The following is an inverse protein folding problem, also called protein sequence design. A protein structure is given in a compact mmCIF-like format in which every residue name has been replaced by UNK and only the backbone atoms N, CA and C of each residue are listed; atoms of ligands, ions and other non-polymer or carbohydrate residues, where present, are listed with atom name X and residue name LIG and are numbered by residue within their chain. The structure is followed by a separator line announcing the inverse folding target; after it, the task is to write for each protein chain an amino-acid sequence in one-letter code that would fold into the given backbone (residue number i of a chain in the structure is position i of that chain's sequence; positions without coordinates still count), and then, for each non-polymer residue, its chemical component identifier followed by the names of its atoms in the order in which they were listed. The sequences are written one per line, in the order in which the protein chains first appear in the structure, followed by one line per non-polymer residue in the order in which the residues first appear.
data_IF_280419967966
#
_entry.id   IF_280419967966
#
_cell.length_a   1.000
_cell.length_b   1.000
_cell.length_c   1.000
_cell.angle_alpha   90.00
_cell.angle_beta   90.00
_cell.angle_gamma   90.00
#
_symmetry.space_group_name_H-M   'P 1'
#
loop_
_entity.id
_entity.type
_entity.pdbx_description
1 polymer ?
#
# COMPACT_ATOMS: atom_id res chain seq x y z
N UNK A 1 -20.86 42.42 -25.61
CA UNK A 1 -19.84 42.43 -24.52
C UNK A 1 -20.51 41.58 -23.35
N UNK A 2 -20.12 40.31 -22.91
CA UNK A 2 -18.86 39.34 -23.63
C UNK A 2 -19.29 37.65 -23.77
N UNK A 3 -18.88 37.17 -24.57
CA UNK A 3 -19.16 36.13 -25.21
C UNK A 3 -17.53 35.58 -24.48
N UNK A 4 -17.70 34.66 -23.11
CA UNK A 4 -16.57 34.10 -22.81
C UNK A 4 -17.07 32.74 -23.46
N UNK A 5 -15.20 32.77 -23.95
CA UNK A 5 -14.84 31.65 -24.51
C UNK A 5 -15.64 29.92 -24.39
N UNK A 6 -15.84 29.43 -25.13
CA UNK A 6 -16.27 28.09 -25.09
C UNK A 6 -14.96 27.57 -25.50
N UNK A 7 -14.49 25.78 -24.79
CA UNK A 7 -14.00 25.51 -25.60
C UNK A 7 -14.51 24.80 -26.64
N UNK A 8 -14.43 24.91 -27.75
CA UNK A 8 -14.71 24.18 -29.13
C UNK A 8 -13.79 22.89 -29.14
N UNK A 9 -14.69 21.90 -29.25
CA UNK A 9 -14.06 20.74 -29.71
C UNK A 9 -14.39 20.54 -31.32
N UNK A 10 -12.91 21.00 -31.84
CA UNK A 10 -13.16 20.48 -33.15
C UNK A 10 -13.10 19.35 -33.55
N UNK A 11 -14.06 18.61 -33.60
CA UNK A 11 -13.67 17.38 -34.30
C UNK A 11 -13.46 17.84 -35.80
N UNK A 12 -12.13 17.77 -36.58
CA UNK A 12 -12.14 17.36 -37.90
C UNK A 12 -13.15 16.24 -38.53
N UNK A 13 -14.37 16.90 -39.12
CA UNK A 13 -14.92 15.52 -40.00
C UNK A 13 -14.09 16.42 -40.89
N UNK A 14 -13.19 15.01 -41.46
CA UNK A 14 -12.58 15.67 -42.80
C UNK A 14 -13.70 15.05 -43.91
N UNK A 15 -14.58 16.05 -44.34
CA UNK A 15 -14.80 16.16 -45.56
C UNK A 15 -13.88 15.84 -46.08
N UNK A 16 -13.21 15.16 -46.66
CA UNK A 16 -12.47 14.69 -47.78
C UNK A 16 -12.03 13.43 -48.15
N UNK A 17 -13.30 13.25 -49.19
CA UNK A 17 -13.89 12.30 -50.18
C UNK A 17 -12.39 12.24 -51.37
N UNK A 18 -11.91 12.74 -51.42
CA UNK A 18 -11.03 12.78 -52.73
C UNK A 18 -9.42 12.99 -52.89
N UNK A 19 -8.90 12.81 -51.81
CA UNK A 19 -7.46 13.00 -51.52
C UNK A 19 -6.50 11.76 -50.93
N UNK A 20 -6.93 11.14 -50.37
CA UNK A 20 -6.31 10.17 -49.44
C UNK A 20 -5.90 8.73 -50.06
N UNK A 21 -5.09 8.73 -51.26
CA UNK A 21 -5.37 7.61 -52.39
C UNK A 21 -4.14 6.80 -51.37
N UNK A 22 -3.47 7.43 -50.53
CA UNK A 22 -2.13 6.58 -50.54
C UNK A 22 -1.61 5.69 -48.90
N UNK A 23 -2.61 5.35 -48.37
CA UNK A 23 -2.54 4.83 -47.13
C UNK A 23 -3.62 3.86 -46.74
N UNK A 24 -3.47 2.73 -48.29
CA UNK A 24 -4.23 1.84 -47.97
C UNK A 24 -3.17 0.43 -47.80
N UNK A 25 -2.98 -0.05 -46.41
CA UNK A 25 -2.68 -1.14 -46.20
C UNK A 25 -3.57 -2.17 -46.88
N UNK A 26 -3.32 -3.32 -46.97
CA UNK A 26 -4.41 -4.38 -47.62
C UNK A 26 -5.26 -4.74 -46.86
N UNK A 27 -5.66 -4.33 -45.17
CA UNK A 27 -6.92 -5.08 -44.98
C UNK A 27 -8.07 -4.21 -44.21
N UNK A 28 -7.92 -2.79 -44.69
CA UNK A 28 -9.34 -2.02 -44.59
C UNK A 28 -9.15 -1.26 -42.83
N UNK A 29 -7.94 -1.20 -42.34
CA UNK A 29 -7.89 -0.89 -41.21
C UNK A 29 -7.43 0.53 -41.84
N UNK A 30 -8.76 1.36 -41.36
CA UNK A 30 -8.63 3.26 -40.84
C UNK A 30 -8.13 3.40 -39.64
N UNK A 31 -6.66 3.15 -38.97
CA UNK A 31 -6.04 3.67 -38.09
C UNK A 31 -5.78 5.58 -38.18
N UNK A 32 -6.38 5.92 -37.78
CA UNK A 32 -6.70 7.04 -37.07
C UNK A 32 -5.53 7.36 -36.07
N UNK A 33 -4.14 7.58 -36.31
CA UNK A 33 -3.12 7.77 -35.57
C UNK A 33 -3.73 9.55 -35.04
N UNK A 34 -3.69 9.63 -34.06
CA UNK A 34 -3.49 10.46 -33.45
C UNK A 34 -5.30 11.73 -33.16
N UNK A 35 -5.92 11.27 -32.51
CA UNK A 35 -6.62 12.37 -31.82
C UNK A 35 -6.36 13.65 -31.40
N UNK A 36 -5.71 14.49 -31.48
CA UNK A 36 -5.19 15.73 -30.95
C UNK A 36 -6.31 16.90 -30.43
N UNK A 37 -6.61 16.11 -28.67
CA UNK A 37 -7.55 16.71 -28.09
C UNK A 37 -7.04 18.12 -27.05
N UNK A 38 -7.09 19.28 -28.15
CA UNK A 38 -6.60 20.72 -27.11
C UNK A 38 -7.70 20.95 -26.33
N UNK A 39 -7.05 20.92 -24.90
CA UNK A 39 -7.57 21.44 -23.92
C UNK A 39 -7.73 22.83 -23.78
N UNK A 40 -8.45 23.57 -23.20
CA UNK A 40 -8.82 25.17 -23.13
C UNK A 40 -7.18 25.23 -22.38
N UNK A 41 -6.68 24.58 -21.48
CA UNK A 41 -5.13 24.81 -20.86
C UNK A 41 -3.85 24.56 -22.18
N UNK A 42 -4.19 24.83 -23.41
CA UNK A 42 -2.96 24.31 -24.34
C UNK A 42 -2.00 23.46 -24.55
N UNK A 43 -2.59 22.21 -23.49
CA UNK A 43 -2.26 20.79 -23.85
C UNK A 43 -2.59 19.96 -24.08
N UNK A 44 -1.96 19.38 -24.98
CA UNK A 44 -1.73 18.16 -26.20
C UNK A 44 -1.78 16.69 -25.62
N UNK A 45 -3.05 15.77 -25.76
CA UNK A 45 -3.33 14.79 -25.36
C UNK A 45 -3.23 13.87 -26.35
N UNK A 46 -2.14 12.71 -26.60
CA UNK A 46 -2.34 11.69 -27.69
C UNK A 46 -3.29 10.75 -27.67
N UNK A 47 -4.20 10.31 -28.37
CA UNK A 47 -5.25 8.46 -28.38
C UNK A 47 -4.79 8.40 -29.44
N UNK A 48 -4.71 7.28 -29.64
CA UNK A 48 -4.88 6.01 -30.95
C UNK A 48 -6.07 5.57 -30.67
N UNK A 49 -6.65 6.11 -31.44
CA UNK A 49 -8.15 5.53 -31.55
C UNK A 49 -8.52 4.92 -32.93
N UNK A 50 -8.57 3.95 -33.48
CA UNK A 50 -8.51 2.87 -34.29
C UNK A 50 -10.40 2.61 -34.34
N UNK A 51 -10.90 3.68 -35.91
CA UNK A 51 -11.99 3.88 -35.98
C UNK A 51 -12.27 2.97 -37.46
N UNK A 52 -12.45 1.87 -37.13
CA UNK A 52 -12.96 0.97 -38.24
C UNK A 52 -14.46 1.16 -38.72
N UNK A 53 -14.62 1.48 -39.96
CA UNK A 53 -16.21 1.61 -40.55
C UNK A 53 -16.72 -0.08 -40.05
N UNK A 54 -18.09 0.02 -40.16
CA UNK A 54 -19.40 -0.97 -39.99
C UNK A 54 -19.49 -2.38 -40.37
N UNK A 55 -18.40 -2.68 -40.87
CA UNK A 55 -18.27 -3.70 -41.79
C UNK A 55 -17.67 -5.55 -41.15
N UNK A 56 -16.32 -4.62 -40.10
CA UNK A 56 -15.61 -5.54 -39.52
C UNK A 56 -15.61 -5.88 -38.04
N UNK A 57 -16.75 -6.38 -37.68
CA UNK A 57 -16.93 -6.94 -36.28
C UNK A 57 -16.09 -8.37 -36.05
N UNK A 58 -15.29 -9.04 -36.73
CA UNK A 58 -14.13 -9.52 -36.72
C UNK A 58 -13.10 -9.45 -36.30
N UNK A 59 -12.21 -9.14 -34.77
CA UNK A 59 -10.89 -9.86 -34.55
C UNK A 59 -9.55 -9.87 -35.43
N UNK A 60 -9.41 -9.10 -34.77
CA UNK A 60 -7.43 -8.94 -35.38
C UNK A 60 -7.12 -10.50 -35.07
N UNK A 61 -6.92 -11.60 -35.57
CA UNK A 61 -6.50 -12.81 -35.18
C UNK A 61 -4.97 -12.85 -34.80
N UNK A 62 -4.39 -11.84 -34.95
CA UNK A 62 -3.09 -11.98 -34.30
C UNK A 62 -2.34 -11.11 -33.86
N UNK A 63 -2.23 -10.70 -32.58
CA UNK A 63 -1.24 -9.70 -31.69
C UNK A 63 -0.06 -9.83 -32.49
N UNK A 64 0.55 -8.82 -32.99
CA UNK A 64 2.66 -8.53 -33.19
C UNK A 64 3.02 -8.54 -32.02
N UNK A 65 3.94 -9.35 -31.53
CA UNK A 65 4.00 -10.01 -29.72
C UNK A 65 5.23 -8.78 -29.39
N UNK A 66 5.69 -7.65 -30.49
CA UNK A 66 6.74 -6.63 -29.98
C UNK A 66 5.74 -5.23 -30.06
N UNK A 67 4.79 -5.18 -30.36
CA UNK A 67 3.32 -3.83 -29.85
C UNK A 67 2.86 -4.06 -28.51
N UNK A 68 3.08 -2.83 -27.85
CA UNK A 68 2.29 -2.46 -26.37
C UNK A 68 1.11 -2.97 -26.38
N UNK A 69 0.58 -3.92 -25.59
CA UNK A 69 -0.80 -4.77 -25.45
C UNK A 69 -1.74 -3.45 -25.23
N UNK A 70 -2.11 -2.72 -26.16
CA UNK A 70 -3.36 -2.00 -26.13
C UNK A 70 -4.48 -1.91 -26.09
N UNK A 71 -4.76 -1.67 -24.82
CA UNK A 71 -5.83 -1.76 -23.92
C UNK A 71 -6.60 -1.26 -25.21
N UNK A 72 -7.93 -2.45 -25.59
CA UNK A 72 -8.77 -2.18 -26.32
C UNK A 72 -10.14 -1.49 -26.00
N UNK A 73 -10.14 -0.25 -26.22
CA UNK A 73 -10.97 0.40 -25.65
C UNK A 73 -12.51 1.33 -26.92
N UNK A 74 -13.74 0.93 -26.49
CA UNK A 74 -14.68 1.26 -27.26
C UNK A 74 -15.72 1.97 -27.13
N UNK A 75 -16.30 3.18 -27.04
CA UNK A 75 -16.97 3.60 -27.32
C UNK A 75 -18.12 3.46 -28.29
N UNK A 76 -19.77 3.25 -28.11
CA UNK A 76 -20.43 3.41 -28.74
C UNK A 76 -22.22 3.46 -28.36
N UNK A 77 -22.92 3.78 -29.18
CA UNK A 77 -24.73 4.04 -28.94
C UNK A 77 -25.36 3.19 -29.46
N UNK A 78 -24.67 2.59 -30.51
CA UNK A 78 -25.90 1.83 -31.68
C UNK A 78 -26.00 0.25 -30.80
N UNK A 79 -26.77 -0.25 -31.62
CA UNK A 79 -26.77 -1.91 -31.36
C UNK A 79 -26.14 -2.84 -32.31
N UNK A 80 -25.58 -1.90 -33.26
CA UNK A 80 -24.59 -2.64 -34.08
C UNK A 80 -23.00 -2.53 -33.37
N UNK A 81 -22.77 -1.74 -32.02
CA UNK A 81 -21.62 -1.68 -30.85
C UNK A 81 -21.32 -2.66 -30.18
N UNK A 82 -22.83 -3.25 -29.75
CA UNK A 82 -22.99 -3.89 -28.80
C UNK A 82 -21.94 -5.01 -29.13
N UNK A 83 -21.64 -6.01 -30.12
CA UNK A 83 -20.21 -7.05 -30.18
C UNK A 83 -19.04 -6.56 -29.56
N UNK A 84 -18.74 -4.97 -29.99
CA UNK A 84 -17.36 -4.65 -30.35
C UNK A 84 -17.37 -3.79 -28.58
N UNK A 85 -18.67 -3.36 -28.02
CA UNK A 85 -18.61 -3.25 -26.47
C UNK A 85 -18.09 -4.26 -25.82
N UNK A 86 -18.96 -5.67 -26.09
CA UNK A 86 -17.98 -6.72 -25.13
C UNK A 86 -16.85 -7.08 -25.52
N UNK A 87 -16.49 -7.22 -26.58
CA UNK A 87 -14.94 -7.40 -27.24
C UNK A 87 -14.15 -6.66 -26.53
N UNK A 88 -14.28 -5.98 -26.13
CA UNK A 88 -13.59 -4.51 -25.84
C UNK A 88 -12.74 -4.79 -24.35
N UNK A 89 -11.93 -4.69 -23.71
CA UNK A 89 -11.35 -4.57 -22.66
C UNK A 89 -12.26 -3.06 -21.71
N UNK A 90 -12.59 -2.34 -22.14
CA UNK A 90 -13.50 -1.58 -21.50
C UNK A 90 -14.06 -0.99 -22.74
N UNK A 91 -15.82 -1.09 -22.79
CA UNK A 91 -16.72 -1.22 -23.38
C UNK A 91 -17.27 0.42 -22.84
N UNK A 92 -17.78 1.66 -23.28
CA UNK A 92 -18.79 2.70 -22.93
C UNK A 92 -19.70 3.20 -24.13
N UNK A 93 -20.67 2.84 -23.35
CA UNK A 93 -22.01 3.30 -24.16
C UNK A 93 -22.45 4.56 -23.73
N UNK A 94 -23.36 5.40 -24.16
CA UNK A 94 -24.13 6.71 -24.05
C UNK A 94 -25.33 6.42 -23.63
N UNK A 95 -25.53 7.54 -22.54
CA UNK A 95 -26.83 6.68 -21.51
C UNK A 95 -28.18 8.03 -21.74
N UNK A 96 -28.05 8.79 -22.79
CA UNK A 96 -29.05 9.37 -23.22
C UNK A 96 -29.59 8.81 -24.95
N UNK A 97 -28.51 9.15 -25.61
CA UNK A 97 -28.61 8.39 -26.92
C UNK A 97 -28.68 7.15 -27.43
N UNK A 98 -27.94 6.48 -26.27
CA UNK A 98 -27.89 4.99 -26.28
C UNK A 98 -28.85 4.04 -26.59
N UNK A 99 -28.82 2.98 -27.74
CA UNK A 99 -29.32 1.60 -27.37
C UNK A 99 -29.69 1.03 -26.25
N UNK A 100 -30.71 0.67 -25.85
CA UNK A 100 -30.62 -0.43 -24.61
C UNK A 100 -29.62 -1.48 -24.79
N UNK A 101 -29.68 -1.98 -25.84
CA UNK A 101 -28.39 -3.19 -26.25
C UNK A 101 -27.42 -3.02 -26.20
N UNK A 102 -27.19 -1.52 -26.33
CA UNK A 102 -25.44 -0.80 -26.23
C UNK A 102 -25.17 -0.39 -24.84
N UNK A 103 -26.30 -0.15 -23.78
CA UNK A 103 -26.15 -0.09 -22.31
C UNK A 103 -25.85 -1.47 -21.82
N UNK A 104 -26.47 -1.98 -21.94
CA UNK A 104 -26.47 -3.51 -21.18
C UNK A 104 -24.94 -4.35 -21.93
N UNK A 105 -24.39 -3.59 -23.27
CA UNK A 105 -23.20 -4.33 -23.93
C UNK A 105 -21.76 -3.65 -23.09
N UNK A 106 -21.84 -2.48 -22.50
CA UNK A 106 -20.84 -1.93 -21.91
C UNK A 106 -20.66 -2.60 -20.48
N UNK A 107 -19.71 -1.74 -20.28
CA UNK A 107 -18.96 -2.03 -18.97
C UNK A 107 -19.09 -0.90 -18.47
N UNK A 108 -19.56 0.50 -19.10
CA UNK A 108 -19.74 1.41 -18.43
C UNK A 108 -20.66 2.36 -19.02
N UNK A 109 -21.54 3.77 -18.31
CA UNK A 109 -22.48 4.08 -19.18
C UNK A 109 -22.10 5.89 -18.85
N UNK A 110 -22.07 6.44 -19.83
CA UNK A 110 -22.22 7.75 -19.41
C UNK A 110 -23.32 8.38 -19.85
N UNK A 111 -23.95 8.73 -18.22
CA UNK A 111 -25.02 9.44 -18.45
C UNK A 111 -25.40 10.67 -18.90
N UNK A 112 -24.39 11.23 -18.72
CA UNK A 112 -24.71 12.90 -19.17
C UNK A 112 -24.39 12.77 -20.81
N UNK A 113 -23.80 11.71 -21.67
CA UNK A 113 -23.43 11.95 -23.19
C UNK A 113 -22.18 12.68 -22.96
N UNK A 114 -21.33 12.61 -22.53
CA UNK A 114 -20.32 13.73 -22.38
C UNK A 114 -18.86 13.41 -22.44
N UNK A 115 -17.99 13.06 -23.87
CA UNK A 115 -17.07 12.84 -23.90
C UNK A 115 -15.77 13.27 -22.62
N UNK A 116 -16.03 14.21 -22.52
CA UNK A 116 -15.11 14.98 -21.40
C UNK A 116 -14.94 13.88 -20.28
N UNK A 117 -16.26 13.16 -19.94
CA UNK A 117 -16.46 12.67 -18.27
C UNK A 117 -15.46 10.85 -18.19
N UNK A 118 -15.22 10.69 -20.05
CA UNK A 118 -14.11 9.37 -19.90
C UNK A 118 -12.19 10.13 -19.75
N UNK A 119 -12.05 11.20 -19.93
CA UNK A 119 -10.87 12.18 -19.53
C UNK A 119 -10.85 11.78 -18.30
N UNK A 120 -11.76 12.47 -17.04
CA UNK A 120 -11.82 12.58 -15.83
C UNK A 120 -11.67 11.08 -15.43
N UNK A 121 -12.67 9.63 -16.30
CA UNK A 121 -12.48 8.91 -16.03
C UNK A 121 -10.65 8.19 -15.81
N UNK A 122 -9.92 8.72 -16.54
CA UNK A 122 -9.27 8.14 -17.06
C UNK A 122 -7.85 8.80 -16.26
N UNK A 123 -8.19 10.17 -15.44
CA UNK A 123 -7.33 10.93 -14.91
C UNK A 123 -7.59 10.12 -13.06
N UNK A 124 -8.51 10.00 -13.11
CA UNK A 124 -8.85 8.84 -11.53
C UNK A 124 -8.48 7.27 -11.46
N UNK A 125 -8.85 6.57 -12.61
CA UNK A 125 -8.34 5.44 -12.60
C UNK A 125 -6.91 5.39 -12.87
N UNK A 126 -6.04 6.22 -13.32
CA UNK A 126 -4.64 6.71 -12.65
C UNK A 126 -4.02 7.08 -12.01
N UNK A 127 -5.13 7.87 -11.09
CA UNK A 127 -4.80 7.96 -9.63
C UNK A 127 -5.07 6.67 -8.86
N UNK A 128 -6.31 6.21 -8.84
CA UNK A 128 -6.37 4.65 -8.32
C UNK A 128 -5.36 4.04 -8.54
N UNK A 129 -4.97 3.97 -9.53
CA UNK A 129 -3.83 2.86 -9.69
C UNK A 129 -1.99 3.34 -9.00
N UNK A 130 -2.37 4.52 -8.31
CA UNK A 130 -0.93 4.67 -7.79
C UNK A 130 -1.40 4.77 -6.18
N UNK A 131 -2.28 5.15 -6.07
CA UNK A 131 -3.09 4.99 -4.56
C UNK A 131 -2.76 3.48 -4.28
N UNK A 132 -3.13 2.79 -5.16
CA UNK A 132 -2.90 1.50 -4.73
C UNK A 132 -1.84 0.85 -4.65
N UNK A 133 -0.91 1.30 -5.41
CA UNK A 133 0.38 0.73 -4.60
C UNK A 133 0.91 1.33 -3.76
N UNK A 134 0.09 2.38 -3.16
CA UNK A 134 0.66 3.21 -1.21
C UNK A 134 0.19 2.03 -0.67
N UNK A 135 -0.90 2.08 -0.85
CA UNK A 135 -2.16 0.67 -0.11
C UNK A 135 -1.20 -0.48 0.03
N UNK A 136 -0.67 -0.96 -1.16
CA UNK A 136 0.31 -2.29 -1.11
C UNK A 136 1.73 -1.75 -0.40
N UNK A 137 2.17 -0.94 -0.62
CA UNK A 137 3.71 -0.92 0.05
C UNK A 137 3.23 -0.71 1.84
N UNK A 138 2.06 -0.39 2.36
CA UNK A 138 1.92 -0.05 3.44
C UNK A 138 1.47 -1.25 4.01
N UNK A 139 0.39 -1.94 3.60
CA UNK A 139 0.19 -3.66 4.44
C UNK A 139 1.03 -4.53 4.30
N UNK A 140 1.75 -4.99 3.16
CA UNK A 140 2.81 -5.86 2.90
C UNK A 140 3.57 -5.73 4.27
N UNK A 141 4.77 -4.75 4.51
CA UNK A 141 5.37 -4.86 5.77
C UNK A 141 4.99 -5.48 6.85
N UNK A 142 4.06 -4.74 7.47
CA UNK A 142 3.62 -5.29 8.66
C UNK A 142 2.32 -6.56 8.61
N UNK A 143 1.47 -6.58 7.86
CA UNK A 143 0.64 -7.47 7.57
C UNK A 143 1.16 -8.71 7.27
N UNK A 144 2.25 -9.06 7.17
CA UNK A 144 3.15 -10.18 6.53
C UNK A 144 4.10 -10.22 6.91
N UNK A 145 5.04 -9.52 6.49
CA UNK A 145 6.59 -9.89 6.92
C UNK A 145 7.09 -9.54 8.68
N UNK A 146 6.17 -8.59 8.91
CA UNK A 146 6.85 -8.62 10.22
C UNK A 146 5.75 -9.03 11.78
N UNK A 147 4.23 -10.06 11.27
CA UNK A 147 3.72 -10.57 11.87
C UNK A 147 3.92 -12.46 11.41
N UNK A 148 4.71 -12.56 10.36
CA UNK A 148 5.22 -13.99 10.34
C UNK A 148 6.51 -14.20 11.30
N UNK A 149 7.19 -13.16 11.38
CA UNK A 149 8.32 -13.53 12.22
C UNK A 149 8.41 -13.90 13.77
N UNK A 150 7.24 -13.09 14.41
CA UNK A 150 6.82 -14.04 15.77
C UNK A 150 7.05 -15.77 15.38
N UNK A 151 6.04 -15.69 14.53
CA UNK A 151 5.96 -17.45 14.61
C UNK A 151 7.32 -18.77 14.38
N UNK A 152 7.96 -17.44 13.21
CA UNK A 152 9.15 -18.38 12.89
C UNK A 152 10.39 -18.19 14.04
N UNK A 153 10.17 -17.10 14.79
CA UNK A 153 10.84 -16.92 16.32
C UNK A 153 10.60 -18.24 16.82
N UNK A 154 9.28 -18.21 17.32
CA UNK A 154 9.03 -19.31 18.29
C UNK A 154 8.91 -20.98 17.58
N UNK A 155 9.22 -20.75 16.31
CA UNK A 155 9.84 -22.44 15.97
C UNK A 155 11.14 -22.27 15.85
N UNK A 156 11.57 -21.34 15.64
CA UNK A 156 13.63 -22.00 15.06
C UNK A 156 14.27 -21.60 16.46
N UNK A 157 14.02 -20.23 17.47
CA UNK A 157 14.16 -19.99 18.28
C UNK A 157 14.08 -19.97 19.63
N UNK A 158 13.03 -21.01 19.80
CA UNK A 158 12.11 -21.84 20.63
C UNK A 158 11.67 -20.64 21.46
N UNK A 159 11.53 -19.76 21.24
CA UNK A 159 10.47 -18.34 22.12
C UNK A 159 9.38 -19.00 22.39
N UNK A 160 8.89 -18.14 23.72
CA UNK A 160 7.13 -17.87 24.21
C UNK A 160 6.74 -17.10 22.73
N UNK A 161 5.92 -17.53 22.36
CA UNK A 161 4.40 -16.80 21.29
C UNK A 161 5.05 -15.48 20.76
N UNK A 162 5.46 -14.95 20.50
CA UNK A 162 5.44 -13.29 20.86
C UNK A 162 4.58 -12.60 20.41
N UNK A 163 3.52 -12.57 19.44
CA UNK A 163 2.94 -12.67 19.14
C UNK A 163 1.15 -13.28 18.17
N UNK A 164 0.28 -13.25 19.05
CA UNK A 164 -0.96 -14.16 18.92
C UNK A 164 -1.69 -14.02 17.76
N UNK A 165 -2.25 -15.23 17.37
CA UNK A 165 -2.69 -15.46 16.05
C UNK A 165 -4.00 -14.99 15.79
N UNK A 166 -4.80 -14.45 17.25
CA UNK A 166 -5.83 -13.87 17.24
C UNK A 166 -5.52 -11.98 17.41
N UNK A 167 -4.23 -11.63 17.80
CA UNK A 167 -3.99 -10.50 17.21
C UNK A 167 -3.57 -9.93 16.06
N UNK A 168 -2.63 -10.61 15.40
CA UNK A 168 -2.79 -10.97 13.84
C UNK A 168 -4.45 -10.35 13.24
N UNK A 169 -5.15 -11.24 13.27
CA UNK A 169 -6.50 -10.80 12.64
C UNK A 169 -6.87 -9.48 12.97
N UNK A 170 -6.87 -9.29 14.28
CA UNK A 170 -7.05 -7.35 14.79
C UNK A 170 -6.08 -6.68 13.40
N UNK A 171 -4.74 -6.99 13.77
CA UNK A 171 -4.00 -6.12 12.85
C UNK A 171 -4.63 -5.68 11.34
N UNK A 172 -4.45 -7.05 10.76
CA UNK A 172 -4.75 -7.11 9.53
C UNK A 172 -6.63 -6.38 8.85
N UNK A 173 -7.54 -7.16 9.82
CA UNK A 173 -8.98 -6.69 9.81
C UNK A 173 -9.37 -5.46 10.22
N UNK A 174 -9.13 -5.16 11.85
CA UNK A 174 -8.83 -3.79 12.09
C UNK A 174 -8.18 -2.72 11.51
N UNK A 175 -7.19 -2.72 12.03
CA UNK A 175 -6.03 -1.41 12.38
C UNK A 175 -5.79 -1.29 10.50
N UNK A 176 -5.17 -1.78 10.43
CA UNK A 176 -4.84 -1.93 8.77
C UNK A 176 -6.02 -1.45 7.88
N UNK A 177 -7.13 -1.51 8.05
CA UNK A 177 -7.93 -1.17 7.16
C UNK A 177 -8.51 -0.09 7.22
N UNK A 178 -7.97 0.43 8.60
CA UNK A 178 -8.25 2.24 8.51
C UNK A 178 -7.19 2.76 8.05
N UNK A 179 -5.67 2.46 8.18
CA UNK A 179 -4.62 3.14 7.81
C UNK A 179 -4.57 3.31 5.85
N UNK A 180 -5.20 2.02 5.25
CA UNK A 180 -5.39 1.85 3.67
C UNK A 180 -6.24 2.92 2.89
N UNK A 181 -7.96 2.87 4.08
CA UNK A 181 -8.80 3.87 3.45
C UNK A 181 -8.01 5.02 3.43
N UNK A 182 -7.34 5.48 4.36
CA UNK A 182 -6.47 7.09 4.06
C UNK A 182 -5.77 7.24 3.46
N UNK A 183 -5.03 6.28 2.55
CA UNK A 183 -3.88 6.30 1.40
C UNK A 183 -4.82 5.92 0.24
N UNK A 184 -6.01 5.34 0.01
CA UNK A 184 -6.82 5.31 -1.14
C UNK A 184 -7.50 6.83 -1.39
N UNK A 185 -7.70 7.95 -0.51
CA UNK A 185 -8.32 9.05 -0.61
C UNK A 185 -6.61 9.95 -1.24
N UNK A 186 -5.51 9.48 -1.30
CA UNK A 186 -4.37 10.14 -1.47
C UNK A 186 -4.29 10.98 -2.63
N UNK A 187 -4.32 12.84 -2.95
CA UNK A 187 -4.45 13.43 -3.84
C UNK A 187 -2.85 12.78 -4.77
N UNK A 188 -3.08 13.15 -6.18
CA UNK A 188 -1.81 13.07 -7.71
C UNK A 188 -0.74 13.98 -6.47
N UNK A 189 0.92 13.36 -6.65
CA UNK A 189 1.90 14.07 -6.09
C UNK A 189 2.55 14.57 -7.62
N UNK A 190 2.13 14.60 -8.99
CA UNK A 190 2.11 15.56 -10.12
C UNK A 190 0.70 14.98 -10.80
N UNK A 191 1.07 16.36 -11.77
CA UNK A 191 0.27 15.79 -13.56
C UNK A 191 0.30 14.54 -13.82
N UNK A 192 -1.03 13.56 -13.79
CA UNK A 192 -1.26 12.41 -14.72
C UNK A 192 -1.37 12.06 -15.48
N UNK A 193 -2.01 13.25 -16.32
CA UNK A 193 -1.88 13.49 -17.34
C UNK A 193 -1.32 13.60 -18.62
N UNK A 194 0.10 14.08 -18.26
CA UNK A 194 1.36 14.51 -19.06
C UNK A 194 2.00 13.17 -18.93
N UNK A 195 1.65 11.96 -18.26
CA UNK A 195 2.76 10.73 -18.53
C UNK A 195 1.97 9.82 -19.73
N UNK A 196 2.81 9.04 -20.11
CA UNK A 196 2.52 8.45 -21.16
C UNK A 196 1.61 6.76 -20.61
N UNK A 197 0.94 6.36 -21.16
CA UNK A 197 0.23 5.19 -20.69
C UNK A 197 1.08 4.28 -20.13
N UNK A 198 0.92 3.50 -19.30
CA UNK A 198 1.61 2.64 -18.27
C UNK A 198 1.98 1.12 -19.09
N UNK A 199 3.24 0.43 -19.17
CA UNK A 199 3.14 -0.77 -19.91
C UNK A 199 3.05 -2.01 -18.92
N UNK A 200 1.52 -2.93 -19.42
CA UNK A 200 0.96 -3.45 -18.80
C UNK A 200 1.99 -4.60 -18.46
N UNK A 201 3.13 -4.75 -19.09
CA UNK A 201 3.89 -6.00 -18.78
C UNK A 201 5.37 -5.51 -17.73
N UNK A 202 5.79 -4.42 -17.81
CA UNK A 202 6.51 -4.01 -16.93
C UNK A 202 6.19 -3.09 -15.34
N UNK A 203 5.70 -2.17 -16.13
CA UNK A 203 4.30 -1.50 -14.78
C UNK A 203 3.61 -1.77 -14.06
N UNK A 204 4.10 -3.54 -13.35
CA UNK A 204 3.14 -3.66 -12.57
C UNK A 204 2.63 -3.20 -11.05
N UNK A 205 1.50 -3.59 -11.48
CA UNK A 205 1.35 -3.06 -9.27
C UNK A 205 2.41 -3.65 -8.38
N UNK A 206 2.87 -4.72 -8.34
CA UNK A 206 3.45 -5.45 -7.60
C UNK A 206 4.80 -5.68 -8.00
N UNK A 207 5.92 -4.75 -7.76
CA UNK A 207 6.99 -5.54 -8.55
C UNK A 207 8.10 -5.82 -7.92
N UNK A 208 9.09 -6.84 -7.95
CA UNK A 208 10.16 -6.98 -7.11
C UNK A 208 10.83 -5.87 -6.16
N UNK A 209 11.20 -4.59 -7.24
CA UNK A 209 11.38 -3.73 -6.04
C UNK A 209 10.46 -3.15 -5.12
N UNK A 210 9.29 -2.73 -5.34
CA UNK A 210 8.71 -3.02 -3.97
C UNK A 210 8.27 -4.03 -3.27
N UNK A 211 8.29 -5.49 -3.47
CA UNK A 211 8.76 -6.47 -2.32
C UNK A 211 10.07 -5.92 -1.65
N UNK A 212 11.05 -6.03 -2.24
CA UNK A 212 12.17 -5.65 -2.04
C UNK A 212 12.55 -4.84 -0.60
N UNK A 213 11.97 -3.56 -1.45
CA UNK A 213 12.04 -2.11 -0.59
C UNK A 213 10.92 -2.27 0.69
N UNK A 214 9.70 -2.76 0.73
CA UNK A 214 8.79 -3.41 1.97
C UNK A 214 9.16 -3.98 2.79
N UNK A 215 9.44 -5.47 2.37
CA UNK A 215 10.47 -6.40 3.34
C UNK A 215 11.40 -6.54 3.81
N UNK A 216 12.44 -5.99 2.79
CA UNK A 216 14.04 -6.05 3.61
C UNK A 216 13.88 -4.49 4.19
N UNK A 217 13.89 -3.76 3.89
CA UNK A 217 13.65 -2.09 4.00
C UNK A 217 12.50 -1.71 5.76
N UNK A 218 11.30 -1.68 5.16
CA UNK A 218 10.53 -1.14 6.05
C UNK A 218 10.41 -2.16 7.24
N UNK A 219 9.77 -3.59 6.56
CA UNK A 219 9.53 -4.61 7.34
C UNK A 219 10.47 -5.11 8.44
N UNK A 220 12.04 -4.57 7.87
CA UNK A 220 12.84 -5.16 8.99
C UNK A 220 12.98 -3.87 9.82
N UNK A 221 12.81 -3.18 10.10
CA UNK A 221 13.02 -2.17 10.93
C UNK A 221 11.49 -2.04 11.65
N UNK A 222 10.19 -2.39 11.52
CA UNK A 222 9.19 -2.94 11.93
C UNK A 222 9.30 -3.45 12.83
N UNK A 223 9.35 -5.12 12.66
CA UNK A 223 9.89 -6.05 13.11
C UNK A 223 11.03 -5.86 14.44
N UNK A 224 11.80 -5.50 13.92
CA UNK A 224 13.39 -4.99 15.39
C UNK A 224 12.65 -4.46 15.93
N UNK A 225 11.67 -3.10 15.69
CA UNK A 225 11.07 -2.41 16.97
C UNK A 225 10.52 -3.12 17.97
N UNK A 226 9.06 -4.20 17.18
CA UNK A 226 8.40 -5.19 17.95
C UNK A 226 9.46 -6.06 18.69
N UNK A 227 10.24 -6.37 18.19
CA UNK A 227 10.74 -7.77 18.71
C UNK A 227 11.88 -6.90 20.00
N UNK A 228 12.13 -5.47 19.67
CA UNK A 228 12.73 -5.05 21.11
C UNK A 228 11.95 -4.84 22.31
N UNK A 229 10.16 -4.19 21.98
CA UNK A 229 9.54 -3.97 22.76
C UNK A 229 8.94 -5.49 23.45
N UNK A 230 9.10 -6.45 23.00
CA UNK A 230 8.96 -7.88 23.51
C UNK A 230 10.11 -8.09 24.39
N UNK A 231 11.35 -8.17 24.09
CA UNK A 231 12.30 -8.72 25.10
C UNK A 231 12.42 -7.47 26.07
N UNK A 232 12.10 -6.00 25.80
CA UNK A 232 12.06 -5.27 26.85
C UNK A 232 11.19 -5.39 27.57
N UNK A 233 9.92 -5.98 27.41
CA UNK A 233 8.97 -5.76 28.57
C UNK A 233 9.25 -7.19 29.03
N UNK A 234 9.76 -8.65 28.35
CA UNK A 234 10.12 -9.81 29.10
C UNK A 234 10.95 -9.49 30.24
N UNK A 235 12.23 -8.57 29.84
CA UNK A 235 13.27 -7.74 30.75
C UNK A 235 12.72 -7.09 31.73
N UNK A 236 11.84 -6.78 31.98
CA UNK A 236 11.02 -6.03 33.10
C UNK A 236 10.36 -6.64 33.88
N UNK A 237 10.04 -7.99 33.43
CA UNK A 237 9.25 -9.05 34.04
C UNK A 237 10.09 -9.67 34.51
N UNK A 238 11.62 -9.61 34.62
CA UNK A 238 12.61 -9.99 35.34
C UNK A 238 13.24 -11.33 34.48
N UNK A 239 12.58 -11.45 33.14
CA UNK A 239 13.22 -13.01 32.24
C UNK A 239 14.34 -12.09 31.30
N UNK A 240 15.39 -12.14 31.60
CA UNK A 240 16.44 -12.07 30.88
C UNK A 240 16.67 -12.34 29.09
N UNK A 241 17.06 -11.73 28.40
CA UNK A 241 16.72 -12.48 26.92
C UNK A 241 17.58 -13.90 26.15
N UNK A 242 18.05 -14.03 26.51
CA UNK A 242 19.29 -15.25 27.37
C UNK A 242 18.56 -15.86 27.41
N UNK A 243 17.57 -16.39 28.35
CA UNK A 243 16.83 -17.10 29.48
C UNK A 243 15.53 -17.54 28.34
N UNK A 244 15.49 -16.82 27.23
CA UNK A 244 14.44 -16.78 26.52
C UNK A 244 14.78 -18.07 25.52
N UNK A 245 15.49 -18.12 24.67
CA UNK A 245 16.44 -18.58 23.81
C UNK A 245 16.24 -20.04 24.16
N UNK A 246 15.19 -21.12 23.20
CA UNK A 246 15.06 -22.09 23.01
C UNK A 246 14.07 -22.47 24.70
N UNK A 247 13.80 -21.71 25.13
CA UNK A 247 12.97 -21.57 26.76
C UNK A 247 11.07 -22.20 26.22
N UNK A 248 11.18 -22.67 25.07
CA UNK A 248 9.69 -23.49 24.76
C UNK A 248 9.16 -24.43 25.89
N UNK A 249 10.17 -25.40 25.58
CA UNK A 249 10.20 -26.92 26.23
C UNK A 249 9.81 -26.69 27.95
N UNK A 250 10.15 -25.81 28.35
CA UNK A 250 10.16 -25.32 29.89
C UNK A 250 9.16 -24.06 30.32
N UNK A 251 8.89 -23.31 28.93
CA UNK A 251 7.63 -22.57 29.17
C UNK A 251 6.30 -23.34 30.24
N UNK A 252 6.03 -23.05 30.79
CA UNK A 252 4.51 -22.90 31.81
C UNK A 252 5.15 -24.40 32.74
N UNK A 253 6.42 -24.02 33.07
CA UNK A 253 7.09 -25.06 34.29
C UNK A 253 7.59 -23.70 34.95
N UNK A 254 7.72 -24.16 36.28
CA UNK A 254 8.86 -22.95 36.98
C UNK A 254 9.89 -22.73 36.37
N UNK A 255 10.52 -21.57 36.32
CA UNK A 255 11.64 -21.03 35.70
C UNK A 255 12.63 -20.74 36.68
N UNK A 256 13.66 -21.50 36.97
CA UNK A 256 14.41 -20.87 37.58
C UNK A 256 15.42 -20.01 37.01
N UNK A 257 15.11 -18.45 37.11
CA UNK A 257 16.52 -17.26 36.39
C UNK A 257 16.95 -17.38 37.20
N UNK A 258 18.61 -17.02 36.67
CA UNK A 258 19.46 -17.26 37.69
C UNK A 258 20.47 -15.82 37.50
N UNK A 259 19.87 -14.74 37.99
CA UNK A 259 20.76 -13.40 38.07
C UNK A 259 22.07 -13.22 38.32
N UNK A 260 23.08 -12.46 37.36
CA UNK A 260 24.34 -12.43 38.09
C UNK A 260 24.33 -10.86 38.51
N UNK A 261 24.86 -11.02 39.69
CA UNK A 261 25.05 -9.92 40.16
C UNK A 261 26.57 -9.83 40.82
N UNK A 262 26.79 -8.63 40.20
CA UNK A 262 28.05 -8.09 40.58
C UNK A 262 27.87 -7.30 41.96
N UNK A 263 28.32 -8.20 42.88
CA UNK A 263 28.45 -7.39 44.51
C UNK A 263 29.79 -5.91 44.63
N UNK A 264 29.25 -5.24 44.57
CA UNK A 264 30.58 -3.67 44.41
C UNK A 264 30.52 -3.85 46.29
N UNK A 265 31.41 -5.03 46.76
CA UNK A 265 31.38 -4.73 48.18
C UNK A 265 32.48 -4.65 48.60
N UNK A 266 33.08 -3.03 48.43
CA UNK A 266 34.73 -2.65 48.93
C UNK A 266 35.87 -2.95 47.63
N UNK A 267 36.62 -2.03 48.06
CA UNK A 267 37.57 -1.53 46.53
C UNK A 267 39.11 -2.33 46.87
N UNK A 268 38.81 -3.65 47.62
CA UNK A 268 39.70 -4.30 48.15
C UNK A 268 40.34 -5.54 48.46
N UNK A 269 38.95 -6.71 47.64
CA UNK A 269 39.02 -7.90 47.91
C UNK A 269 37.93 -8.65 46.53
N UNK A 270 38.63 -9.72 46.45
CA UNK A 270 38.45 -10.04 45.66
C UNK A 270 36.62 -10.12 44.63
N UNK A 271 36.71 -10.22 43.23
CA UNK A 271 35.18 -9.87 42.90
C UNK A 271 34.53 -11.19 43.42
N UNK A 272 33.44 -11.01 44.20
CA UNK A 272 32.43 -12.54 44.94
C UNK A 272 31.38 -11.87 44.01
N UNK A 273 31.24 -12.95 42.93
CA UNK A 273 30.04 -13.03 42.08
C UNK A 273 28.72 -13.82 42.72
N UNK A 274 27.66 -13.23 43.55
CA UNK A 274 26.43 -13.82 43.68
C UNK A 274 25.51 -14.14 43.13
N UNK A 275 25.14 -15.32 43.40
CA UNK A 275 23.55 -15.71 42.56
C UNK A 275 22.59 -15.66 43.12
N UNK A 276 21.46 -15.19 42.85
CA UNK A 276 20.61 -15.09 43.25
C UNK A 276 19.17 -15.89 42.45
N UNK A 277 18.55 -16.80 42.26
CA UNK A 277 17.98 -17.83 41.62
C UNK A 277 16.63 -17.23 41.84
N UNK A 278 15.71 -16.87 41.55
CA UNK A 278 13.76 -16.75 41.60
C UNK A 278 13.32 -17.62 40.56
N UNK A 279 12.88 -18.12 41.33
CA UNK A 279 11.96 -19.06 40.54
C UNK A 279 10.67 -18.38 40.38
N UNK A 280 10.00 -18.50 38.78
CA UNK A 280 9.38 -17.76 38.92
C UNK A 280 7.65 -18.51 38.43
N UNK A 281 6.56 -18.72 38.92
CA UNK A 281 5.50 -19.02 38.59
C UNK A 281 4.93 -19.49 37.07
N UNK A 282 4.25 -20.41 37.13
CA UNK A 282 4.18 -20.95 35.55
C UNK A 282 2.85 -19.62 35.34
N UNK A 283 2.32 -19.24 35.95
CA UNK A 283 0.81 -17.87 36.22
C UNK A 283 1.55 -16.91 35.81
N UNK A 284 2.29 -16.53 36.31
CA UNK A 284 3.65 -15.42 36.38
C UNK A 284 3.89 -15.26 34.94
N UNK A 285 4.53 -16.19 34.74
CA UNK A 285 5.11 -16.47 33.28
C UNK A 285 3.94 -16.11 31.86
N UNK A 286 2.82 -16.64 31.93
CA UNK A 286 1.77 -16.72 31.30
C UNK A 286 1.18 -14.97 31.33
N UNK A 287 1.11 -14.40 32.26
CA UNK A 287 0.89 -13.13 32.36
C UNK A 287 1.79 -12.12 31.78
N UNK A 288 2.96 -12.47 31.79
CA UNK A 288 4.31 -12.05 31.45
C UNK A 288 4.18 -11.85 30.03
N UNK A 289 4.52 -12.85 29.64
CA UNK A 289 4.00 -13.15 28.01
C UNK A 289 2.94 -12.81 27.10
N UNK A 290 1.26 -12.73 27.66
CA UNK A 290 0.42 -11.98 27.59
C UNK A 290 0.56 -10.62 27.59
N UNK A 291 1.40 -10.05 28.72
CA UNK A 291 1.50 -8.53 28.52
C UNK A 291 2.76 -8.01 27.36
N UNK A 292 3.57 -8.92 27.09
CA UNK A 292 4.61 -8.62 25.87
C UNK A 292 4.36 -9.02 24.76
N UNK A 293 3.20 -9.93 24.54
CA UNK A 293 1.89 -10.31 23.07
C UNK A 293 1.40 -8.99 23.05
N UNK A 294 0.75 -8.01 23.59
CA UNK A 294 0.06 -6.79 24.09
C UNK A 294 1.37 -5.80 23.16
N UNK A 295 2.63 -5.56 24.21
CA UNK A 295 3.82 -4.61 23.70
C UNK A 295 3.78 -4.88 22.27
N UNK A 296 4.11 -5.92 21.70
CA UNK A 296 4.44 -6.48 20.16
C UNK A 296 3.38 -6.12 19.38
N UNK A 297 2.06 -6.55 19.30
CA UNK A 297 0.88 -5.71 18.92
C UNK A 297 0.66 -4.02 18.81
N UNK A 298 1.28 -3.39 20.38
CA UNK A 298 0.75 -1.77 20.36
C UNK A 298 1.83 -1.51 19.44
N UNK A 299 3.38 -1.99 19.48
CA UNK A 299 4.69 -1.43 18.66
C UNK A 299 4.48 -1.67 17.09
N UNK A 300 3.61 -2.94 16.64
CA UNK A 300 3.63 -3.28 15.38
C UNK A 300 2.74 -2.02 14.38
N UNK A 301 1.37 -1.88 15.36
CA UNK A 301 0.39 -0.20 15.31
C UNK A 301 0.83 0.88 15.24
N UNK A 302 1.72 1.08 16.70
CA UNK A 302 2.51 2.10 16.13
C UNK A 302 3.52 2.90 15.54
N UNK A 303 4.07 2.08 14.67
CA UNK A 303 5.17 1.86 14.02
C UNK A 303 4.38 2.21 12.81
N UNK A 304 3.46 1.35 12.31
CA UNK A 304 2.33 1.72 11.16
C UNK A 304 2.18 2.93 10.97
N UNK A 305 1.82 3.79 11.99
CA UNK A 305 1.23 5.29 11.54
C UNK A 305 2.75 5.93 11.27
N UNK A 306 3.92 5.46 11.57
CA UNK A 306 4.90 6.09 11.15
C UNK A 306 4.71 5.57 9.20
N UNK A 307 4.91 4.06 8.75
CA UNK A 307 5.09 3.77 7.61
C UNK A 307 4.01 4.46 7.10
N UNK A 308 2.61 4.46 7.37
CA UNK A 308 1.59 5.16 6.81
C UNK A 308 2.05 6.75 6.12
N UNK A 309 2.93 7.15 7.32
CA UNK A 309 3.07 8.75 6.81
C UNK A 309 4.16 8.98 6.01
N UNK A 310 5.09 7.90 5.47
CA UNK A 310 5.85 7.61 4.60
C UNK A 310 5.78 7.36 3.62
N UNK A 311 5.02 6.34 3.65
CA UNK A 311 3.94 5.65 2.19
C UNK A 311 3.08 6.84 1.07
N UNK A 312 2.72 7.94 1.94
CA UNK A 312 1.68 8.96 1.23
C UNK A 312 2.79 9.44 -0.39
N UNK A 313 3.67 9.65 -0.02
CA UNK A 313 4.20 10.10 -1.57
C UNK A 313 5.63 9.24 -1.75
N UNK A 314 5.80 8.84 -2.83
CA UNK A 314 6.54 8.18 -3.50
C UNK A 314 8.15 8.93 -3.95
N UNK A 315 8.15 9.96 -4.47
CA UNK A 315 9.03 10.71 -5.17
C UNK A 315 8.98 12.09 -4.29
N UNK A 316 7.87 12.74 -3.87
CA UNK A 316 7.76 14.03 -3.03
C UNK A 316 7.85 13.78 -1.88
N UNK A 317 8.72 14.86 -1.09
CA UNK A 317 9.03 14.85 0.22
C UNK A 317 7.53 15.03 0.59
N UNK A 318 6.85 13.98 1.70
CA UNK A 318 5.63 14.07 2.68
C UNK A 318 5.61 15.21 3.30
N UNK A 319 6.27 15.90 3.50
CA UNK A 319 6.29 17.26 4.73
C UNK A 319 5.71 18.29 3.49
N UNK A 320 6.56 18.39 1.78
CA UNK A 320 5.86 19.25 0.87
C UNK A 320 3.76 19.02 0.43
N UNK A 321 3.91 18.10 0.52
CA UNK A 321 2.75 17.20 -0.09
C UNK A 321 1.52 17.85 0.82
N UNK A 322 0.19 18.31 0.23
CA UNK A 322 -0.72 18.76 1.34
C UNK A 322 -1.26 17.62 2.01
N UNK A 323 -1.20 17.89 3.65
CA UNK A 323 -1.85 17.20 4.20
C UNK A 323 -3.53 17.05 4.42
N UNK A 324 -4.26 16.07 4.13
CA UNK A 324 -5.76 15.59 3.53
C UNK A 324 -5.92 15.80 5.25
N UNK A 325 -6.98 16.39 5.92
CA UNK A 325 -7.67 16.32 7.22
C UNK A 325 -8.35 15.16 7.27
N UNK A 326 -8.73 14.22 6.37
CA UNK A 326 -8.87 12.66 6.39
C UNK A 326 -8.02 11.63 6.93
N UNK A 327 -6.78 11.89 6.43
CA UNK A 327 -6.07 10.94 6.57
C UNK A 327 -5.67 11.15 8.61
N UNK A 328 -6.11 12.21 9.08
CA UNK A 328 -5.71 12.38 10.68
C UNK A 328 -7.06 11.34 11.01
N UNK A 329 -8.10 11.41 10.95
CA UNK A 329 -9.35 10.71 11.43
C UNK A 329 -8.89 9.38 11.01
N UNK A 330 -8.60 8.99 9.66
CA UNK A 330 -8.36 7.33 9.80
C UNK A 330 -6.83 6.94 10.89
N UNK A 331 -5.84 7.91 11.01
CA UNK A 331 -4.77 7.60 12.00
C UNK A 331 -5.64 7.29 13.57
N UNK A 332 -5.99 8.59 13.79
CA UNK A 332 -6.81 8.09 15.19
C UNK A 332 -7.79 7.32 15.35
N UNK A 333 -8.52 6.72 14.35
CA UNK A 333 -8.95 6.06 14.11
C UNK A 333 -8.63 4.76 14.65
N UNK A 334 -7.50 4.45 13.77
CA UNK A 334 -6.05 3.01 14.22
C UNK A 334 -5.83 3.27 15.97
N UNK A 335 -5.17 3.91 16.51
CA UNK A 335 -4.96 4.46 18.07
C UNK A 335 -6.58 3.92 18.79
N UNK A 336 -7.65 4.53 18.03
CA UNK A 336 -8.80 4.24 19.00
C UNK A 336 -9.37 2.58 18.96
N UNK A 337 -8.76 1.83 17.88
CA UNK A 337 -9.07 0.62 17.63
C UNK A 337 -8.21 -0.43 18.73
N UNK A 338 -6.91 0.28 18.84
CA UNK A 338 -5.64 -0.07 19.80
C UNK A 338 -6.37 0.17 21.23
N UNK A 339 -6.92 1.32 21.25
CA UNK A 339 -6.97 1.16 23.20
C UNK A 339 -8.44 0.69 23.18
N UNK A 340 -9.42 0.11 22.31
CA UNK A 340 -10.61 -0.54 22.34
C UNK A 340 -10.13 -1.94 23.14
N UNK A 341 -9.07 -2.24 22.47
CA UNK A 341 -9.01 -4.10 22.18
C UNK A 341 -7.94 -3.78 23.70
N UNK A 342 -6.85 -3.17 24.01
CA UNK A 342 -6.10 -3.28 25.27
C UNK A 342 -6.59 -3.05 26.44
N UNK A 343 -8.13 -2.01 26.09
CA UNK A 343 -8.14 -1.69 27.71
C UNK A 343 -10.05 -2.57 27.95
N UNK A 344 -10.37 -2.20 27.09
CA UNK A 344 -11.66 -3.12 26.97
C UNK A 344 -11.86 -4.73 27.45
N UNK A 345 -12.42 -5.17 29.33
CA UNK A 345 -12.58 -5.86 29.63
C UNK A 345 -13.07 -7.29 28.76
N UNK A 346 -13.92 -6.98 28.06
CA UNK A 346 -14.54 -8.38 26.72
C UNK A 346 -13.01 -8.82 26.13
N UNK A 347 -12.25 -8.46 25.71
CA UNK A 347 -11.10 -8.43 24.87
C UNK A 347 -9.93 -9.15 25.40
N UNK A 348 -9.81 -8.34 26.56
CA UNK A 348 -8.53 -8.89 27.81
C UNK A 348 -9.24 -10.23 28.11
N UNK A 349 -10.60 -10.77 28.12
CA UNK A 349 -10.81 -11.86 28.29
C UNK A 349 -10.44 -12.85 27.74
N UNK A 350 -10.83 -12.55 26.43
CA UNK A 350 -11.41 -13.43 25.10
C UNK A 350 -10.26 -13.92 24.30
N UNK A 351 -8.98 -12.60 24.08
CA UNK A 351 -7.66 -12.72 23.67
C UNK A 351 -6.79 -13.37 24.52
N UNK A 352 -6.64 -13.20 25.61
CA UNK A 352 -5.76 -13.37 27.01
C UNK A 352 -4.80 -12.25 26.87
N UNK A 353 -5.04 -10.89 26.80
CA UNK A 353 -3.95 -9.58 26.66
C UNK A 353 -4.07 -9.02 28.04
N UNK A 354 -2.93 -8.49 28.24
CA UNK A 354 -3.12 -7.42 29.64
C UNK A 354 -2.96 -5.93 28.98
N UNK A 355 -3.45 -5.46 29.85
CA UNK A 355 -3.47 -3.69 29.54
C UNK A 355 -2.16 -3.26 29.19
N UNK A 356 -2.20 -2.18 27.86
CA UNK A 356 -0.69 -1.46 27.94
C UNK A 356 -0.65 -0.53 28.38
N UNK A 357 0.82 -0.36 28.88
CA UNK A 357 1.24 0.69 29.50
C UNK A 357 2.00 2.04 28.82
N UNK A 358 2.05 3.18 28.88
CA UNK A 358 2.25 4.11 28.74
C UNK A 358 3.50 3.91 27.51
N UNK A 359 4.40 3.67 27.90
CA UNK A 359 5.16 3.18 27.32
C UNK A 359 5.70 2.59 26.51
N UNK A 360 4.73 1.35 26.18
CA UNK A 360 4.31 0.58 25.07
C UNK A 360 4.22 1.36 23.72
N UNK A 361 3.75 2.81 23.87
CA UNK A 361 3.07 3.86 23.13
C UNK A 361 4.23 4.55 22.60
N UNK A 362 4.58 5.19 23.58
CA UNK A 362 5.80 6.35 23.41
C UNK A 362 6.99 5.73 23.17
N UNK A 363 7.73 4.62 23.56
CA UNK A 363 9.04 3.78 22.92
C UNK A 363 8.73 3.27 21.55
N UNK A 364 7.93 2.75 20.94
CA UNK A 364 7.31 2.51 19.39
C UNK A 364 7.23 3.59 18.64
N UNK A 365 6.52 4.90 19.17
CA UNK A 365 6.36 6.04 18.65
C UNK A 365 7.86 6.51 18.42
N UNK A 366 8.26 6.84 19.45
CA UNK A 366 9.79 7.44 19.07
C UNK A 366 10.49 6.85 17.76
N UNK A 367 10.96 5.37 18.01
CA UNK A 367 11.59 4.80 17.23
C UNK A 367 10.79 4.10 15.82
N UNK A 368 10.14 4.08 15.79
CA UNK A 368 9.03 4.07 14.22
C UNK A 368 9.25 5.66 13.57
N UNK A 369 9.27 6.72 14.38
CA UNK A 369 9.85 7.75 13.77
C UNK A 369 11.43 7.58 12.67
N UNK A 370 12.12 7.11 12.70
CA UNK A 370 12.94 6.63 12.24
C UNK A 370 13.13 5.74 10.89
N UNK A 371 11.89 5.13 10.86
CA UNK A 371 10.68 4.86 9.90
C UNK A 371 10.80 5.91 8.41
N UNK A 372 10.27 7.24 9.02
CA UNK A 372 9.78 8.05 7.77
C UNK A 372 10.79 8.81 7.85
N UNK A 373 12.10 8.81 8.79
CA UNK A 373 13.25 9.67 8.55
C UNK A 373 14.11 8.86 7.96
N UNK A 374 13.97 7.59 6.95
CA UNK A 374 14.59 6.60 6.37
C UNK A 374 14.11 6.89 5.38
N UNK A 375 12.95 6.96 4.99
CA UNK A 375 12.28 6.87 3.54
C UNK A 375 12.38 8.43 3.37
N UNK A 376 12.38 9.59 4.18
CA UNK A 376 12.64 10.54 3.74
C UNK A 376 14.09 11.02 3.47
N UNK A 377 14.85 10.81 3.73
CA UNK A 377 16.34 10.39 3.36
C UNK A 377 16.29 9.57 2.02
N UNK A 378 15.85 8.76 1.89
CA UNK A 378 15.37 7.61 1.21
C UNK A 378 15.35 8.89 -0.46
N UNK A 379 13.90 9.39 -0.35
CA UNK A 379 13.73 10.33 -1.36
C UNK A 379 14.02 11.20 -1.48
N UNK A 380 14.84 12.23 -0.52
CA UNK A 380 15.77 12.93 -0.62
C UNK A 380 17.28 12.76 -1.58
N UNK A 381 17.49 11.54 -1.24
CA UNK A 381 18.94 11.28 -1.87
C UNK A 381 18.44 10.59 -3.60
N UNK A 382 17.56 10.41 -3.66
CA UNK A 382 16.47 10.13 -5.07
C UNK A 382 16.63 11.01 -5.73
N UNK A 383 16.03 12.91 -5.00
CA UNK A 383 15.88 13.80 -5.82
C UNK A 383 17.14 14.57 -6.12
N UNK A 384 18.33 14.04 -5.28
CA UNK A 384 19.40 14.89 -5.21
C UNK A 384 20.71 14.30 -6.30
N UNK A 385 20.62 12.66 -6.54
CA UNK A 385 21.38 12.43 -7.28
C UNK A 385 20.08 10.74 -8.40
N UNK A 386 19.88 11.46 -9.71
CA UNK A 386 18.52 11.17 -10.22
C UNK A 386 19.38 9.93 -11.42
N UNK A 387 21.12 9.73 -10.96
CA UNK A 387 21.14 8.21 -11.93
C UNK A 387 21.71 7.11 -11.11
N UNK A 388 21.64 7.49 -8.97
CA UNK A 388 22.18 6.73 -8.69
C UNK A 388 21.27 5.42 -8.38
N UNK A 389 21.87 4.59 -7.43
CA UNK A 389 21.25 3.43 -6.89
C UNK A 389 19.61 3.57 -6.07
N UNK A 390 20.03 4.61 -5.54
CA UNK A 390 18.75 4.69 -5.24
C UNK A 390 17.31 5.31 -5.65
N UNK A 391 17.33 5.65 -6.90
CA UNK A 391 16.43 6.34 -7.55
C UNK A 391 16.02 4.82 -8.22
N UNK A 392 17.24 3.56 -8.74
CA UNK A 392 16.35 2.36 -9.05
C UNK A 392 15.94 1.29 -8.13
N UNK A 393 16.00 2.12 -6.74
CA UNK A 393 15.67 1.13 -5.82
C UNK A 393 14.25 1.52 -5.34
N UNK A 394 14.11 3.03 -5.54
CA UNK A 394 12.52 3.73 -5.73
C UNK A 394 11.77 3.04 -6.40
N UNK A 395 10.76 2.93 -5.48
CA UNK A 395 9.44 1.94 -5.84
C UNK A 395 8.23 2.38 -6.80
#
# INVERSE_FOLDING_TARGET
MDRVNEPSVILYKTSAATSLHRYFGMNGVLCVDVVEIRSGSGRICYFRICIRSDDCSFLDPDPDPNKLEVIKFSPGDGVNDAPALKAAHLGVAMGVCGSDISKEAANMVLLDDNFVTIVNGIKQGRLLFDNLKKVVCYLLPAGSFSEILPVLACVFLGLPQPLSAFLMIVICIGTDVCGSLGLVHEEAEFDLMTRPPRDSKNDRLVNWRIILFTYCFVGTIESTIAFFMYFYTMWLGGIPADALLFAYENWGRPLNVTYYHANYANFSDHHVTTFTTTVIDPTAQQILNAKAQTAFFVSLVVTQLWSLLSVRTRFQSSLRQKFDRRLLWYMVGEIGIVLLICYLPFFQRTMNIEPAEWYHFLIPALLGSTIFGADELRKLLARKWPDGIFKRLAW
#
